data_IF_518859800583
#
_entry.id   IF_518859800583
#
_cell.length_a   1.000
_cell.length_b   1.000
_cell.length_c   1.000
_cell.angle_alpha   90.00
_cell.angle_beta   90.00
_cell.angle_gamma   90.00
#
_symmetry.space_group_name_H-M   'P 1'
#
loop_
_entity.id
_entity.type
_entity.pdbx_description
1 polymer ?
#
# COMPACT_ATOMS: atom_id res chain seq x y z
N UNK A 1 -24.58 -34.92 11.42
CA UNK A 1 -24.49 -33.78 11.30
C UNK A 1 -23.32 -33.24 12.41
N UNK A 2 -21.74 -33.40 11.66
CA UNK A 2 -20.60 -33.03 12.24
C UNK A 2 -19.60 -32.09 11.17
N UNK A 3 -20.26 -32.22 10.12
CA UNK A 3 -19.05 -31.81 8.99
C UNK A 3 -19.09 -30.16 8.79
N UNK A 4 -20.33 -29.73 9.21
CA UNK A 4 -20.50 -28.41 9.13
C UNK A 4 -19.64 -27.43 9.71
N UNK A 5 -19.03 -27.77 10.92
CA UNK A 5 -18.57 -26.90 12.25
C UNK A 5 -16.87 -26.44 11.72
N UNK A 6 -17.01 -27.70 11.00
CA UNK A 6 -14.76 -27.43 10.89
C UNK A 6 -14.59 -26.22 9.42
N UNK A 7 -15.70 -25.91 8.67
CA UNK A 7 -15.34 -24.99 7.52
C UNK A 7 -15.92 -23.45 7.93
N UNK A 8 -16.45 -22.86 9.35
CA UNK A 8 -16.45 -21.63 9.64
C UNK A 8 -15.24 -21.20 10.41
N UNK A 9 -14.31 -21.52 10.38
CA UNK A 9 -12.85 -21.23 11.16
C UNK A 9 -11.74 -20.77 10.04
N UNK A 10 -11.72 -20.86 8.75
CA UNK A 10 -11.02 -20.16 7.61
C UNK A 10 -11.25 -19.44 7.32
N UNK A 11 -12.22 -18.66 6.98
CA UNK A 11 -12.57 -17.49 6.98
C UNK A 11 -12.01 -15.97 7.52
N UNK A 12 -11.00 -16.06 8.42
CA UNK A 12 -11.15 -14.94 9.53
C UNK A 12 -9.66 -14.35 9.26
N UNK A 13 -8.99 -15.87 9.27
CA UNK A 13 -7.47 -15.49 8.95
C UNK A 13 -7.44 -14.93 7.06
N UNK A 14 -8.07 -14.97 6.23
CA UNK A 14 -8.19 -13.93 4.93
C UNK A 14 -8.21 -12.68 4.90
N UNK A 15 -9.36 -12.28 5.98
CA UNK A 15 -9.92 -10.93 5.59
C UNK A 15 -8.56 -10.01 6.71
N UNK A 16 -7.70 -10.21 7.69
CA UNK A 16 -6.41 -10.01 7.73
C UNK A 16 -4.96 -9.77 7.07
N UNK A 17 -5.34 -11.05 6.44
CA UNK A 17 -3.72 -11.12 5.81
C UNK A 17 -4.01 -9.97 4.71
N UNK A 18 -5.48 -9.66 4.36
CA UNK A 18 -5.37 -8.44 2.93
C UNK A 18 -5.74 -7.49 3.66
N UNK A 19 -6.43 -7.10 5.27
CA UNK A 19 -5.51 -6.05 5.85
C UNK A 19 -4.13 -5.37 5.64
N UNK A 20 -3.57 -6.17 6.11
CA UNK A 20 -1.62 -6.20 6.20
C UNK A 20 -1.30 -6.03 5.32
N UNK A 21 -1.60 -6.65 4.08
CA UNK A 21 -0.93 -6.73 2.71
C UNK A 21 -1.04 -5.37 1.77
N UNK A 22 -2.75 -4.95 1.99
CA UNK A 22 -3.29 -3.57 1.81
C UNK A 22 -2.50 -2.16 2.49
N UNK A 23 -2.50 -2.44 3.98
CA UNK A 23 -1.66 -1.46 5.01
C UNK A 23 -0.43 -1.12 4.17
N UNK A 24 0.59 -2.14 4.02
CA UNK A 24 2.15 -2.51 3.46
C UNK A 24 1.98 -1.97 1.96
N UNK A 25 0.99 -2.24 0.81
CA UNK A 25 1.09 -2.01 -0.03
C UNK A 25 0.56 -0.21 -0.25
N UNK A 26 -0.28 0.01 -0.28
CA UNK A 26 -0.34 1.75 0.72
C UNK A 26 0.55 2.71 0.55
N UNK A 27 1.58 2.09 1.58
CA UNK A 27 2.55 2.70 2.01
C UNK A 27 3.97 2.38 1.05
N UNK A 28 3.98 1.80 0.83
CA UNK A 28 4.93 1.15 -0.53
C UNK A 28 4.64 1.95 -1.87
N UNK A 29 3.34 2.22 -2.31
CA UNK A 29 2.92 2.81 -3.71
C UNK A 29 3.62 4.59 -3.11
N UNK A 30 2.41 4.82 -1.96
CA UNK A 30 2.84 6.25 -1.48
C UNK A 30 4.63 6.77 -1.65
N UNK A 31 5.89 5.91 -0.48
CA UNK A 31 6.93 6.17 -1.31
C UNK A 31 7.43 5.93 -2.37
N UNK A 32 6.69 4.85 -3.47
CA UNK A 32 7.25 5.09 -4.89
C UNK A 32 6.68 6.49 -5.58
N UNK A 33 5.39 6.96 -5.23
CA UNK A 33 5.12 8.14 -5.65
C UNK A 33 5.97 9.57 -5.42
N UNK A 34 6.31 9.30 -4.12
CA UNK A 34 7.06 10.34 -3.21
C UNK A 34 8.76 10.52 -4.20
N UNK A 35 8.69 9.81 -4.38
CA UNK A 35 10.03 8.75 -4.70
C UNK A 35 10.11 8.86 -6.93
N UNK A 36 9.03 9.77 -7.17
CA UNK A 36 8.81 9.58 -8.90
C UNK A 36 9.52 10.90 -9.30
N UNK A 37 10.36 10.47 -10.12
CA UNK A 37 10.99 11.68 -10.93
C UNK A 37 9.42 12.43 -12.01
N UNK A 38 8.17 11.86 -12.13
CA UNK A 38 7.56 12.70 -12.66
C UNK A 38 6.68 13.62 -12.17
N UNK A 39 6.97 13.62 -11.04
CA UNK A 39 6.11 14.60 -10.04
C UNK A 39 6.85 16.03 -9.57
N UNK A 40 7.15 16.70 -10.62
CA UNK A 40 7.96 17.65 -10.15
C UNK A 40 7.76 19.22 -9.55
N UNK A 41 5.95 19.38 -9.51
CA UNK A 41 5.71 20.38 -9.25
C UNK A 41 6.29 20.74 -7.41
N UNK A 42 6.55 21.97 -7.06
CA UNK A 42 6.39 21.27 -5.54
C UNK A 42 5.04 21.42 -4.19
N UNK A 43 3.99 21.96 -5.23
CA UNK A 43 2.97 21.70 -4.69
C UNK A 43 2.26 20.25 -4.67
N UNK A 44 2.64 18.98 -5.80
CA UNK A 44 2.25 18.00 -5.95
C UNK A 44 3.19 16.97 -5.55
N UNK A 45 4.35 17.74 -5.07
CA UNK A 45 5.33 17.21 -4.20
C UNK A 45 4.84 16.88 -2.62
N UNK A 46 4.51 18.38 -2.34
CA UNK A 46 4.36 18.12 -0.91
C UNK A 46 2.90 17.54 -0.43
N UNK A 47 2.12 17.78 -1.37
CA UNK A 47 1.19 16.55 -1.05
C UNK A 47 1.24 14.85 -1.57
N UNK A 48 2.36 14.21 -2.42
CA UNK A 48 2.48 13.13 -2.08
C UNK A 48 3.52 12.75 -0.67
N UNK A 49 4.24 13.83 -0.33
CA UNK A 49 4.49 13.58 0.82
C UNK A 49 3.72 13.85 1.97
N UNK A 50 2.39 14.42 2.31
CA UNK A 50 1.32 14.29 3.14
C UNK A 50 1.03 12.91 2.91
N UNK A 51 0.57 12.67 1.92
CA UNK A 51 -0.01 11.36 1.93
C UNK A 51 0.65 9.74 2.27
N UNK A 52 2.11 10.05 1.98
CA UNK A 52 3.05 8.91 2.21
C UNK A 52 2.95 8.96 3.72
N UNK A 53 3.28 9.64 4.52
CA UNK A 53 3.15 10.55 5.76
C UNK A 53 1.52 9.58 6.58
N UNK A 54 0.84 9.65 6.13
CA UNK A 54 -0.61 9.42 6.63
C UNK A 54 -0.72 8.00 6.14
N UNK A 55 -0.32 7.49 5.18
CA UNK A 55 -0.03 5.87 4.66
C UNK A 55 0.60 4.62 5.65
N UNK A 56 1.94 5.44 6.04
CA UNK A 56 2.96 5.43 6.56
C UNK A 56 2.29 5.15 8.48
N UNK A 57 1.62 6.48 8.57
CA UNK A 57 1.15 6.41 9.94
C UNK A 57 -0.29 5.29 10.16
N UNK A 58 -1.11 5.25 9.46
CA UNK A 58 -1.99 4.18 9.10
C UNK A 58 -1.80 2.84 9.31
N UNK A 59 -0.92 2.48 8.55
CA UNK A 59 0.16 0.81 8.61
C UNK A 59 0.48 0.64 10.34
N UNK A 60 1.54 2.08 10.61
CA UNK A 60 2.24 1.84 11.80
C UNK A 60 1.17 1.45 12.87
N UNK A 61 0.11 1.80 12.87
CA UNK A 61 -0.95 2.06 13.92
C UNK A 61 -1.59 -0.18 14.03
N UNK A 62 -1.13 -0.68 12.77
CA UNK A 62 -1.71 -1.85 12.89
C UNK A 62 -0.37 -2.95 12.74
N UNK A 63 0.26 -2.63 12.46
CA UNK A 63 1.74 -3.48 11.45
C UNK A 63 2.97 -3.39 12.07
N UNK A 64 4.03 -3.99 11.96
CA UNK A 64 5.10 -3.19 12.53
C UNK A 64 5.85 -2.68 11.32
N UNK A 65 6.93 -2.46 11.23
CA UNK A 65 7.78 -1.25 10.31
C UNK A 65 8.31 -2.62 9.43
N UNK A 66 7.99 -2.63 7.79
CA UNK A 66 8.81 -3.63 6.78
C UNK A 66 8.96 -2.87 5.77
N UNK A 67 9.94 -2.14 5.53
CA UNK A 67 9.99 -1.33 4.06
C UNK A 67 10.01 -2.14 3.17
N UNK A 68 10.38 -3.23 2.69
CA UNK A 68 11.04 -4.55 1.86
C UNK A 68 9.43 -4.69 1.55
N UNK A 69 8.76 -5.74 2.12
CA UNK A 69 7.47 -5.98 2.42
C UNK A 69 6.42 -4.86 1.47
N UNK A 70 6.77 -3.73 2.18
CA UNK A 70 5.78 -2.33 1.72
C UNK A 70 5.96 -2.26 0.13
N UNK A 71 7.13 -2.35 0.07
CA UNK A 71 7.36 -2.12 -1.72
C UNK A 71 7.13 -3.36 -2.68
N UNK A 72 7.39 -4.64 -1.55
CA UNK A 72 7.30 -5.89 -2.51
C UNK A 72 5.89 -5.73 -2.86
N UNK A 73 4.51 -5.56 -2.00
CA UNK A 73 3.46 -5.79 -1.90
C UNK A 73 3.10 -4.76 -3.22
N UNK A 74 3.00 -3.73 -3.06
CA UNK A 74 2.54 -2.30 -4.01
C UNK A 74 3.49 -2.74 -5.26
N UNK A 75 4.26 -3.31 -5.51
CA UNK A 75 4.75 -3.68 -6.86
C UNK A 75 3.63 -4.90 -6.97
N UNK A 76 3.21 -5.80 -6.56
CA UNK A 76 2.21 -7.12 -6.79
C UNK A 76 0.88 -6.50 -6.90
N UNK A 77 0.73 -5.89 -6.52
CA UNK A 77 -0.87 -5.18 -5.89
C UNK A 77 -1.34 -4.33 -7.52
N UNK A 78 -0.51 -3.58 -7.39
CA UNK A 78 -0.49 -1.93 -8.63
C UNK A 78 0.55 -2.62 -10.24
N UNK A 79 1.18 -3.83 -10.39
CA UNK A 79 1.94 -4.31 -11.21
C UNK A 79 3.25 -3.12 -11.64
N UNK A 80 3.54 -2.61 -10.79
CA UNK A 80 4.95 -1.56 -10.54
C UNK A 80 6.33 -2.10 -11.17
N UNK A 81 6.94 -1.69 -12.18
CA UNK A 81 7.83 -2.39 -12.51
C UNK A 81 9.50 -1.57 -12.12
N UNK A 82 10.79 -2.18 -11.87
CA UNK A 82 12.40 -1.72 -11.94
C UNK A 82 12.24 -0.35 -13.04
N UNK A 83 11.69 0.49 -12.38
CA UNK A 83 12.14 2.05 -13.46
C UNK A 83 10.72 2.56 -13.61
N UNK A 84 9.84 2.22 -13.06
CA UNK A 84 8.40 2.59 -13.52
C UNK A 84 8.77 4.24 -12.50
N UNK A 85 8.13 5.51 -13.15
CA UNK A 85 7.98 6.68 -12.46
C UNK A 85 6.59 7.20 -12.55
N UNK A 86 5.62 6.43 -11.77
CA UNK A 86 4.24 6.85 -12.00
C UNK A 86 3.92 8.83 -11.65
N UNK A 87 2.99 9.19 -12.66
CA UNK A 87 2.76 10.38 -13.28
C UNK A 87 1.90 11.34 -11.24
N UNK A 88 2.03 12.05 -11.20
CA UNK A 88 1.27 12.66 -9.75
C UNK A 88 -0.39 12.19 -10.10
N UNK A 89 -1.45 12.71 -11.09
CA UNK A 89 -2.33 11.94 -11.68
C UNK A 89 -2.55 10.54 -11.13
N UNK A 90 -1.89 9.72 -11.76
CA UNK A 90 -1.39 8.08 -11.75
C UNK A 90 -1.69 7.78 -9.92
N UNK A 91 -0.72 8.64 -9.16
CA UNK A 91 -0.07 8.07 -7.81
C UNK A 91 -1.86 8.69 -6.93
N UNK A 92 -2.34 10.02 -7.45
CA UNK A 92 -3.93 10.51 -6.69
C UNK A 92 -5.16 9.72 -7.22
N UNK A 93 -5.10 8.73 -8.34
CA UNK A 93 -6.33 8.58 -8.72
C UNK A 93 -5.99 7.24 -7.37
N UNK A 94 -5.24 6.39 -7.18
CA UNK A 94 -4.76 5.15 -6.23
C UNK A 94 -5.19 6.04 -4.92
N UNK A 95 -4.11 6.77 -4.36
CA UNK A 95 -4.05 6.64 -2.60
C UNK A 95 -4.88 8.11 -1.94
N UNK A 96 -5.63 9.03 -2.73
CA UNK A 96 -6.83 9.60 -2.67
C UNK A 96 -7.79 8.96 -2.43
#
# INVERSE_FOLDING_TARGET
MRLALTLLAFIPTLSWANSEINAYAYEGLSEICMSSRMITKPVEFQEMKAIYLDKKQTRQASFPSNPSFAFFASKQLWNIRLGDHPTFEQCAAILR
#
